data_IF_676722131165
#
_entry.id   IF_676722131165
#
_cell.length_a   1.000
_cell.length_b   1.000
_cell.length_c   1.000
_cell.angle_alpha   90.00
_cell.angle_beta   90.00
_cell.angle_gamma   90.00
#
_symmetry.space_group_name_H-M   'P 1'
#
loop_
_entity.id
_entity.type
_entity.pdbx_description
1 polymer ?
#
# COMPACT_ATOMS: atom_id res chain seq x y z
N UNK A 1 -19.50 -16.90 -12.93
CA UNK A 1 -20.36 -16.78 -11.25
C UNK A 1 -18.52 -17.26 -10.72
N UNK A 2 -17.47 -16.47 -11.03
CA UNK A 2 -15.94 -16.17 -10.53
C UNK A 2 -15.53 -15.07 -10.05
N UNK A 3 -16.74 -14.12 -10.40
CA UNK A 3 -15.92 -13.19 -9.30
C UNK A 3 -15.78 -12.57 -7.95
N UNK A 4 -17.27 -13.06 -7.96
CA UNK A 4 -17.71 -13.13 -6.10
C UNK A 4 -16.94 -13.40 -5.36
N UNK A 5 -16.45 -15.14 -6.19
CA UNK A 5 -15.79 -15.94 -4.98
C UNK A 5 -14.29 -15.07 -4.65
N UNK A 6 -13.57 -14.75 -5.94
CA UNK A 6 -12.34 -14.04 -5.67
C UNK A 6 -12.30 -12.86 -4.78
N UNK A 7 -12.98 -11.89 -4.84
CA UNK A 7 -12.89 -10.57 -4.07
C UNK A 7 -13.73 -10.98 -2.44
N UNK A 8 -13.75 -12.27 -2.06
CA UNK A 8 -14.51 -12.01 -0.92
C UNK A 8 -13.17 -12.01 0.49
N UNK A 9 -13.53 -11.25 1.66
CA UNK A 9 -12.72 -10.61 2.42
C UNK A 9 -11.41 -11.58 2.79
N UNK A 10 -12.19 -13.12 2.82
CA UNK A 10 -11.18 -14.27 3.66
C UNK A 10 -9.91 -14.68 2.19
N UNK A 11 -9.96 -14.16 1.27
CA UNK A 11 -8.90 -14.18 0.64
C UNK A 11 -8.45 -12.73 -0.26
N UNK A 12 -8.99 -11.32 0.69
CA UNK A 12 -7.61 -10.29 0.80
C UNK A 12 -6.89 -10.11 0.41
N UNK A 13 -5.83 -9.94 -0.43
CA UNK A 13 -4.35 -9.61 -0.68
C UNK A 13 -4.49 -8.43 -0.39
N UNK A 14 -2.96 -7.78 0.00
CA UNK A 14 -2.67 -6.49 0.78
C UNK A 14 -2.94 -5.97 -0.10
N UNK A 15 -3.49 -4.49 0.45
CA UNK A 15 -3.83 -3.29 -0.36
C UNK A 15 -2.28 -2.52 -1.35
N UNK A 16 -2.82 -1.59 -2.12
CA UNK A 16 -1.51 -0.72 -2.76
C UNK A 16 -1.40 0.13 -1.74
N UNK A 17 -2.13 1.08 -1.08
CA UNK A 17 -1.49 1.71 0.25
C UNK A 17 -0.74 1.29 0.97
N UNK A 18 -0.91 -0.17 1.58
CA UNK A 18 -0.01 -1.06 2.56
C UNK A 18 1.21 -0.71 2.00
N UNK A 19 1.39 -1.45 0.95
CA UNK A 19 2.27 -1.86 0.59
C UNK A 19 3.12 -0.38 -0.32
N UNK A 20 2.50 0.38 -0.18
CA UNK A 20 3.39 1.51 -0.34
C UNK A 20 4.32 1.96 1.10
N UNK A 21 3.32 1.74 2.24
CA UNK A 21 4.22 2.13 3.52
C UNK A 21 5.23 1.41 3.86
N UNK A 22 5.16 -0.17 3.13
CA UNK A 22 6.34 -1.10 3.45
C UNK A 22 7.26 -0.28 2.59
N UNK A 23 7.14 -0.17 1.90
CA UNK A 23 8.50 0.44 0.64
C UNK A 23 8.64 1.51 1.32
N UNK A 24 8.09 2.56 1.94
CA UNK A 24 8.65 3.66 2.99
C UNK A 24 8.88 3.64 4.16
N UNK A 25 8.33 2.16 4.85
CA UNK A 25 9.42 1.72 6.04
C UNK A 25 9.61 0.60 5.99
N UNK A 26 10.85 0.44 6.63
CA UNK A 26 11.34 -1.12 6.81
C UNK A 26 10.70 -1.50 7.67
N UNK A 27 10.42 -0.62 8.80
CA UNK A 27 9.42 -1.48 10.00
C UNK A 27 8.22 -1.74 9.91
N UNK A 28 7.28 -0.89 9.38
CA UNK A 28 6.37 -1.77 8.98
C UNK A 28 5.96 -3.00 7.79
N UNK A 29 7.01 -2.84 6.76
CA UNK A 29 7.43 -4.40 6.32
C UNK A 29 8.10 -5.44 7.15
N UNK A 30 8.87 -5.32 8.32
CA UNK A 30 9.26 -6.09 9.09
C UNK A 30 8.35 -6.65 10.02
N UNK A 31 6.88 -5.91 10.60
CA UNK A 31 6.16 -5.84 11.79
C UNK A 31 5.27 -6.91 10.49
N UNK A 32 4.95 -6.68 9.39
CA UNK A 32 3.95 -7.91 8.44
C UNK A 32 4.68 -8.74 7.98
N UNK A 33 6.08 -9.22 7.77
CA UNK A 33 6.20 -10.30 7.60
C UNK A 33 6.31 -11.35 9.41
N UNK A 34 6.79 -10.34 10.29
CA UNK A 34 6.26 -11.40 11.65
C UNK A 34 4.96 -11.58 12.04
N UNK A 35 3.89 -10.66 11.35
CA UNK A 35 2.65 -11.68 11.36
C UNK A 35 2.06 -13.11 10.92
N UNK A 36 3.06 -13.37 10.48
CA UNK A 36 3.14 -14.95 9.47
C UNK A 36 4.71 -15.82 10.28
N UNK A 37 4.12 -17.15 10.85
CA UNK A 37 5.00 -17.98 10.85
C UNK A 37 5.64 -18.92 10.04
N UNK A 38 7.12 -18.75 9.95
CA UNK A 38 7.69 -19.13 8.60
C UNK A 38 7.45 -20.36 8.67
N UNK A 39 6.97 -21.28 9.03
CA UNK A 39 7.27 -22.35 8.80
C UNK A 39 5.64 -22.53 7.95
N UNK A 40 4.59 -22.05 7.97
CA UNK A 40 3.74 -21.79 7.40
C UNK A 40 4.13 -21.24 5.28
N UNK A 41 5.19 -20.41 5.38
CA UNK A 41 5.59 -19.75 4.23
C UNK A 41 6.00 -20.80 3.22
N UNK A 42 5.39 -20.21 2.39
CA UNK A 42 6.38 -21.48 0.66
C UNK A 42 7.77 -20.77 1.30
N UNK A 43 8.98 -21.66 0.86
CA UNK A 43 10.29 -21.40 0.84
C UNK A 43 10.94 -21.08 2.28
N UNK A 44 10.05 -20.75 3.45
CA UNK A 44 10.42 -20.72 4.71
C UNK A 44 10.21 -19.31 4.90
N UNK A 45 9.45 -18.91 4.04
CA UNK A 45 9.52 -17.02 3.94
C UNK A 45 10.51 -16.23 3.42
N UNK A 46 11.91 -17.04 2.73
CA UNK A 46 12.94 -16.60 2.38
C UNK A 46 12.66 -15.66 0.92
N UNK A 47 11.90 -16.43 0.78
CA UNK A 47 11.55 -15.51 -1.32
C UNK A 47 10.51 -14.94 -0.89
N UNK A 48 10.71 -13.37 -0.83
CA UNK A 48 9.46 -12.33 -0.89
C UNK A 48 9.60 -11.53 -1.47
N UNK A 49 8.53 -11.21 -2.67
CA UNK A 49 8.23 -9.56 -3.49
C UNK A 49 7.91 -8.88 -2.65
N UNK A 50 8.00 -7.46 -2.22
CA UNK A 50 7.75 -6.75 -1.44
C UNK A 50 6.32 -6.16 -2.10
N UNK A 51 6.41 -5.85 -3.86
CA UNK A 51 5.55 -5.03 -4.38
C UNK A 51 4.31 -5.54 -4.12
N UNK A 52 4.51 -6.91 -4.98
CA UNK A 52 3.65 -8.10 -5.16
C UNK A 52 2.96 -8.25 -3.77
N UNK A 53 3.70 -8.44 -2.50
CA UNK A 53 3.29 -9.23 -1.53
C UNK A 53 3.07 -10.62 -1.30
N UNK A 54 3.86 -11.06 -2.26
CA UNK A 54 4.06 -13.06 -2.36
C UNK A 54 5.07 -13.27 -2.13
N UNK A 55 5.24 -14.54 -1.19
CA UNK A 55 5.76 -15.51 -0.95
C UNK A 55 6.17 -16.36 -2.10
N UNK A 56 7.00 -17.13 -2.38
CA UNK A 56 7.74 -17.55 -3.35
C UNK A 56 8.40 -19.47 -3.07
N UNK A 57 8.26 -20.52 -3.27
CA UNK A 57 9.27 -21.38 -2.74
C UNK A 57 10.51 -21.30 -3.14
N UNK A 58 11.27 -20.55 -4.51
CA UNK A 58 12.48 -20.88 -4.62
C UNK A 58 12.84 -19.64 -5.47
N UNK A 59 14.44 -19.12 -5.00
CA UNK A 59 14.37 -17.84 -5.48
C UNK A 59 14.32 -17.61 -7.46
N UNK A 60 14.68 -18.87 -8.35
CA UNK A 60 14.18 -18.90 -9.65
C UNK A 60 12.94 -18.36 -9.61
N UNK A 61 11.86 -18.61 -8.94
CA UNK A 61 10.31 -18.51 -9.45
C UNK A 61 10.28 -17.05 -9.18
N UNK A 62 10.89 -16.04 -8.25
CA UNK A 62 10.68 -15.06 -7.61
C UNK A 62 11.36 -14.05 -8.41
N UNK A 63 12.53 -14.40 -9.54
CA UNK A 63 13.04 -13.58 -10.37
C UNK A 63 12.06 -13.74 -11.46
N UNK A 64 11.72 -15.08 -12.22
CA UNK A 64 10.83 -15.53 -13.11
C UNK A 64 9.55 -14.06 -12.83
N UNK A 65 9.00 -14.30 -11.84
CA UNK A 65 7.90 -13.25 -10.99
C UNK A 65 8.19 -12.19 -11.60
N UNK A 66 9.62 -11.30 -11.06
CA UNK A 66 9.77 -9.76 -11.72
C UNK A 66 9.65 -9.56 -12.69
N UNK A 67 10.34 -10.72 -13.43
CA UNK A 67 10.14 -10.37 -15.06
C UNK A 67 8.66 -10.40 -15.91
N UNK A 68 8.12 -11.00 -15.46
CA UNK A 68 6.91 -11.39 -15.80
C UNK A 68 5.28 -9.90 -16.05
N UNK A 69 4.16 -9.62 -16.89
CA UNK A 69 3.85 -9.04 -17.01
C UNK A 69 2.83 -8.62 -15.67
N UNK A 70 2.50 -8.91 -14.83
CA UNK A 70 1.82 -8.87 -13.75
C UNK A 70 2.94 -7.79 -12.48
N UNK A 71 4.06 -8.43 -12.22
CA UNK A 71 4.99 -7.84 -11.57
C UNK A 71 5.24 -6.25 -11.80
N UNK A 72 5.14 -5.99 -13.18
CA UNK A 72 5.12 -4.70 -14.41
C UNK A 72 4.20 -4.00 -14.04
N UNK A 73 3.31 -4.44 -14.52
CA UNK A 73 1.45 -3.74 -14.24
C UNK A 73 1.54 -3.15 -12.80
N UNK A 74 2.00 -3.96 -11.32
CA UNK A 74 2.13 -3.76 -9.95
C UNK A 74 2.78 -2.71 -9.35
N UNK A 75 4.39 -2.56 -10.35
CA UNK A 75 5.30 -1.11 -10.40
C UNK A 75 4.56 -0.18 -11.12
N UNK A 76 4.04 -0.23 -12.12
CA UNK A 76 3.26 1.30 -12.77
C UNK A 76 2.22 1.32 -11.96
N UNK A 77 1.81 0.74 -11.10
CA UNK A 77 0.52 1.07 -10.65
C UNK A 77 1.02 2.13 -8.61
N UNK A 78 2.37 1.53 -8.25
CA UNK A 78 2.37 1.17 -7.38
C UNK A 78 3.57 3.17 -7.29
N UNK A 79 3.76 3.33 -8.64
CA UNK A 79 4.51 5.09 -9.19
C UNK A 79 3.48 6.23 -9.08
N UNK A 80 2.00 5.95 -9.66
CA UNK A 80 1.15 6.63 -9.01
C UNK A 80 1.08 7.04 -7.32
N UNK A 81 0.37 8.11 -7.25
CA UNK A 81 0.31 8.09 -5.93
C UNK A 81 -1.06 7.23 -5.21
N UNK A 82 -1.02 6.54 -4.06
CA UNK A 82 -1.82 5.69 -3.49
C UNK A 82 -3.15 6.53 -2.85
N UNK A 83 -4.10 6.14 -3.27
CA UNK A 83 -5.42 6.72 -3.02
C UNK A 83 -5.59 6.47 -1.37
N UNK A 84 -6.18 7.92 -0.77
CA UNK A 84 -6.18 7.65 0.55
C UNK A 84 -7.68 8.40 0.82
N UNK A 85 -8.59 8.37 1.98
CA UNK A 85 -9.67 8.35 2.61
C UNK A 85 -9.69 10.06 2.27
N UNK A 86 -8.63 10.57 2.88
CA UNK A 86 -8.15 12.24 2.72
C UNK A 86 -8.52 12.63 1.63
N UNK A 87 -8.03 12.22 0.30
CA UNK A 87 -8.25 12.16 -1.16
C UNK A 87 -10.16 12.20 -1.42
N UNK A 88 -10.72 11.30 -0.88
CA UNK A 88 -12.05 10.99 -1.19
C UNK A 88 -13.18 12.07 -0.41
N UNK A 89 -12.64 12.23 0.83
CA UNK A 89 -13.09 13.25 1.99
C UNK A 89 -12.98 15.13 0.65
N UNK A 90 -11.74 15.24 0.19
CA UNK A 90 -11.64 16.33 -0.18
C UNK A 90 -12.28 17.05 -1.59
N UNK A 91 -12.37 15.55 -2.45
CA UNK A 91 -13.11 15.70 -3.72
C UNK A 91 -14.23 15.93 -3.08
N UNK A 92 -15.19 15.64 -2.39
CA UNK A 92 -16.23 15.86 -2.07
C UNK A 92 -16.43 16.90 -1.07
N UNK A 93 -15.20 17.67 -0.73
CA UNK A 93 -15.30 19.10 -0.07
C UNK A 93 -15.20 19.30 1.21
N UNK A 94 -14.95 17.73 1.84
CA UNK A 94 -15.12 17.90 3.07
C UNK A 94 -13.26 18.03 3.54
N UNK A 95 -12.97 18.63 3.79
CA UNK A 95 -11.43 19.07 4.55
C UNK A 95 -11.46 18.82 5.75
N UNK A 96 -10.55 18.45 6.25
CA UNK A 96 -10.35 18.16 7.95
C UNK A 96 -9.28 18.97 8.42
N UNK A 97 -9.37 20.05 7.71
CA UNK A 97 -8.69 21.44 8.19
C UNK A 97 -9.30 21.50 9.41
N UNK A 98 -8.90 21.74 10.58
CA UNK A 98 -9.26 22.09 12.04
C UNK A 98 -9.30 23.95 11.80
N UNK A 99 -10.51 24.36 11.73
CA UNK A 99 -10.76 25.77 11.21
C UNK A 99 -10.05 26.52 12.32
N UNK A 100 -9.04 26.32 13.21
CA UNK A 100 -8.45 27.54 13.82
C UNK A 100 -7.47 27.67 13.30
N UNK A 101 -6.64 26.66 12.65
CA UNK A 101 -6.03 27.07 12.16
C UNK A 101 -5.79 27.93 10.56
N UNK A 102 -7.37 28.24 9.76
CA UNK A 102 -7.70 28.93 8.52
C UNK A 102 -7.75 30.62 9.64
N UNK A 103 -7.88 30.20 10.78
CA UNK A 103 -8.21 31.99 11.23
C UNK A 103 -7.21 32.36 11.74
N UNK A 104 -6.00 31.66 12.11
CA UNK A 104 -4.13 32.00 12.66
C UNK A 104 -3.91 32.12 10.41
N UNK A 105 -3.99 31.60 9.71
CA UNK A 105 -3.14 31.87 8.24
C UNK A 105 -4.07 33.18 8.09
N UNK A 106 -5.48 33.27 8.24
CA UNK A 106 -6.37 34.49 7.81
C UNK A 106 -5.54 35.49 8.45
N UNK A 107 -5.39 35.67 9.60
CA UNK A 107 -5.28 36.98 10.23
C UNK A 107 -3.11 37.16 10.02
N UNK A 108 -2.51 36.24 9.64
CA UNK A 108 -1.41 36.59 9.65
C UNK A 108 -0.97 37.14 8.27
N UNK A 109 -2.03 36.74 6.97
CA UNK A 109 -2.03 37.28 5.60
C UNK A 109 -2.58 38.73 5.11
N UNK A 110 -3.06 38.98 6.68
CA UNK A 110 -4.10 40.22 7.23
C UNK A 110 -3.38 41.58 7.63
N UNK A 111 -2.12 40.94 8.16
CA UNK A 111 -0.98 41.54 9.13
C UNK A 111 0.29 42.15 8.25
N UNK A 112 0.08 41.51 6.82
CA UNK A 112 1.45 41.48 5.84
C UNK A 112 0.71 42.21 4.55
N UNK A 113 -0.19 43.10 4.34
CA UNK A 113 -0.56 44.74 4.13
C UNK A 113 -0.90 45.30 4.30
#
# INVERSE_FOLDING_TARGET
>A
MGSIKRTKTKRRTRDLDQVKADLKSPKHLAQHKNTKASEDLPGLGAFYCVECSKYFSDSHNLNEHRRGKNHKRRIRMLKDEAHTQKMADAAVGLSTENRRNQHERDNEMLMDV
#
